data_IF_666570704230
#
_entry.id   IF_666570704230
#
_cell.length_a   1.000
_cell.length_b   1.000
_cell.length_c   1.000
_cell.angle_alpha   90.00
_cell.angle_beta   90.00
_cell.angle_gamma   90.00
#
_symmetry.space_group_name_H-M   'P 1'
#
loop_
_entity.id
_entity.type
_entity.pdbx_description
1 polymer ?
#
# COMPACT_ATOMS: atom_id res chain seq x y z
N UNK A 1 -13.25 -13.91 -8.57
CA UNK A 1 -11.43 -13.66 -8.44
C UNK A 1 -11.55 -12.20 -7.69
N UNK A 2 -10.90 -11.55 -6.27
CA UNK A 2 -10.76 -10.17 -6.10
C UNK A 2 -9.85 -9.53 -6.91
N UNK A 3 -10.53 -8.05 -7.65
CA UNK A 3 -9.64 -7.20 -7.96
C UNK A 3 -10.00 -5.94 -6.89
N UNK A 4 -9.09 -4.92 -7.57
CA UNK A 4 -8.95 -3.91 -6.45
C UNK A 4 -9.14 -2.55 -8.23
N UNK A 5 -9.61 -1.83 -7.87
CA UNK A 5 -9.44 -0.33 -8.44
C UNK A 5 -8.15 0.12 -8.37
N UNK A 6 -7.44 1.04 -9.48
CA UNK A 6 -6.34 1.49 -9.20
C UNK A 6 -6.67 3.17 -8.20
N UNK A 7 -7.82 3.53 -8.65
CA UNK A 7 -8.08 4.90 -8.28
C UNK A 7 -8.50 4.66 -6.41
N UNK A 8 -8.69 3.05 -6.19
CA UNK A 8 -8.91 2.85 -4.75
C UNK A 8 -7.89 2.54 -3.84
N UNK A 9 -6.82 1.91 -4.47
CA UNK A 9 -5.12 1.93 -4.10
C UNK A 9 -4.76 3.25 -4.22
N UNK A 10 -4.85 4.24 -5.07
CA UNK A 10 -4.26 5.38 -4.81
C UNK A 10 -4.87 6.35 -3.53
N UNK A 11 -6.05 6.42 -3.69
CA UNK A 11 -7.00 7.07 -2.78
C UNK A 11 -6.38 6.85 -1.65
N UNK A 12 -6.28 5.45 -1.21
CA UNK A 12 -6.18 4.71 0.00
C UNK A 12 -4.78 4.82 0.76
N UNK A 13 -3.74 4.30 0.12
CA UNK A 13 -2.68 4.52 0.25
C UNK A 13 -1.76 6.16 0.67
N UNK A 14 -2.29 6.95 -0.26
CA UNK A 14 -2.59 8.44 0.32
C UNK A 14 -2.93 8.71 1.44
N UNK A 15 -4.36 8.42 1.99
CA UNK A 15 -4.73 8.41 3.35
C UNK A 15 -3.96 7.53 4.38
N UNK A 16 -2.55 6.92 3.88
CA UNK A 16 -2.09 5.79 4.94
C UNK A 16 -0.62 6.73 5.16
N UNK A 17 -0.47 7.83 4.49
CA UNK A 17 0.87 8.70 4.70
C UNK A 17 2.12 8.06 3.30
N UNK A 18 1.54 7.62 2.24
CA UNK A 18 2.28 7.34 1.19
C UNK A 18 2.29 8.64 0.86
N UNK A 19 3.35 8.57 0.25
CA UNK A 19 3.61 9.59 -1.07
C UNK A 19 4.21 9.11 -2.81
N UNK A 20 2.95 9.32 -3.78
CA UNK A 20 3.30 8.94 -4.42
C UNK A 20 4.22 9.76 -5.63
N UNK A 21 4.96 8.59 -6.67
CA UNK A 21 6.18 9.58 -7.55
C UNK A 21 5.82 8.75 -9.03
N UNK A 22 5.51 9.79 -9.70
CA UNK A 22 5.36 9.27 -10.92
C UNK A 22 6.20 8.73 -12.14
N UNK A 23 6.73 7.94 -12.86
CA UNK A 23 7.73 7.66 -13.76
C UNK A 23 7.09 6.96 -14.58
N UNK A 24 8.16 5.60 -14.54
CA UNK A 24 7.74 4.31 -15.80
C UNK A 24 6.52 3.74 -15.44
N UNK A 25 6.43 4.24 -13.99
CA UNK A 25 5.34 3.08 -12.92
C UNK A 25 5.01 4.38 -11.80
N UNK A 26 3.23 3.49 -11.19
CA UNK A 26 3.17 5.13 -10.26
C UNK A 26 4.41 4.12 -8.97
N UNK A 27 4.94 4.68 -8.14
CA UNK A 27 5.53 4.37 -6.99
C UNK A 27 4.91 4.85 -5.65
N UNK A 28 4.39 4.03 -4.68
CA UNK A 28 4.16 4.61 -3.59
C UNK A 28 5.00 4.36 -2.27
N UNK A 29 5.74 5.71 -1.93
CA UNK A 29 7.03 5.60 -0.37
C UNK A 29 6.02 6.15 0.46
N UNK A 30 5.88 4.75 1.97
CA UNK A 30 5.17 5.50 2.83
C UNK A 30 6.46 6.01 4.00
N UNK A 31 5.91 7.57 4.51
CA UNK A 31 6.35 8.62 5.43
C UNK A 31 5.84 8.06 6.68
N UNK A 32 6.45 7.92 7.73
CA UNK A 32 5.99 8.02 9.09
C UNK A 32 7.24 9.06 9.68
N UNK A 33 5.97 10.29 10.63
CA UNK A 33 6.95 11.32 11.18
C UNK A 33 7.54 11.99 9.96
N UNK A 34 7.57 12.35 9.31
CA UNK A 34 8.20 12.68 7.84
C UNK A 34 9.44 12.24 7.39
N UNK A 35 9.83 11.09 7.87
CA UNK A 35 11.03 10.44 7.72
C UNK A 35 10.42 8.86 6.34
N UNK A 36 10.77 9.32 5.25
CA UNK A 36 10.66 8.24 4.14
C UNK A 36 10.97 6.19 5.30
N UNK A 37 10.79 5.37 4.91
CA UNK A 37 10.54 4.41 5.32
C UNK A 37 11.19 3.56 4.07
N UNK A 38 11.78 2.30 4.58
CA UNK A 38 11.89 1.11 3.33
C UNK A 38 10.92 0.96 2.79
N UNK A 39 9.60 1.12 3.20
CA UNK A 39 7.98 0.58 2.59
C UNK A 39 7.64 1.04 1.29
N UNK A 40 7.61 0.26 0.69
CA UNK A 40 7.02 1.06 -0.89
C UNK A 40 6.52 -0.13 -1.80
N UNK A 41 5.63 0.43 -2.72
CA UNK A 41 4.55 -0.38 -3.61
C UNK A 41 4.84 0.42 -5.08
N UNK A 42 4.25 -0.30 -6.04
CA UNK A 42 4.08 -0.26 -7.56
C UNK A 42 3.05 -0.56 -7.84
N UNK A 43 2.49 0.04 -9.04
CA UNK A 43 1.54 -0.41 -10.09
C UNK A 43 1.99 0.22 -11.28
N UNK A 44 2.09 0.05 -12.69
CA UNK A 44 1.55 0.26 -13.81
C UNK A 44 1.02 0.96 -14.23
N UNK A 45 1.18 1.87 -15.36
CA UNK A 45 0.25 2.65 -16.76
C UNK A 45 -0.52 1.86 -16.69
N UNK A 46 -1.80 2.19 -17.01
CA UNK A 46 -2.44 2.15 -18.32
C UNK A 46 -3.96 0.60 -17.72
N UNK A 47 -3.76 0.34 -16.73
CA UNK A 47 -4.64 -0.68 -15.86
C UNK A 47 -5.66 0.00 -15.07
N UNK A 48 -6.80 -0.31 -14.94
CA UNK A 48 -8.02 0.43 -14.46
C UNK A 48 -8.18 -0.23 -12.75
N UNK A 49 -7.85 -1.76 -13.14
CA UNK A 49 -8.23 -2.66 -11.69
C UNK A 49 -6.80 -3.72 -11.97
N UNK A 50 -6.11 -4.52 -11.04
CA UNK A 50 -5.88 -5.28 -10.80
C UNK A 50 -6.18 -6.70 -10.18
N UNK A 51 -5.62 -7.45 -10.61
CA UNK A 51 -6.47 -8.97 -10.03
C UNK A 51 -5.40 -9.55 -9.05
N UNK A 52 -5.59 -10.65 -8.40
CA UNK A 52 -5.10 -11.75 -7.56
C UNK A 52 -3.29 -11.58 -7.45
N UNK A 53 -2.64 -11.35 -8.52
CA UNK A 53 -1.09 -11.89 -8.37
C UNK A 53 -0.66 -10.39 -8.19
N UNK A 54 -1.39 -9.64 -8.60
CA UNK A 54 -1.02 -8.13 -8.51
C UNK A 54 -0.73 -7.64 -7.24
N UNK A 55 -1.50 -8.16 -6.77
CA UNK A 55 -2.55 -7.57 -5.07
C UNK A 55 -2.05 -8.18 -3.99
N UNK A 56 -1.42 -9.79 -4.08
CA UNK A 56 0.02 -10.55 -3.71
C UNK A 56 0.69 -10.00 -3.47
N UNK A 57 1.61 -9.22 -4.63
CA UNK A 57 2.81 -8.70 -4.56
C UNK A 57 2.66 -7.53 -3.79
N UNK A 58 1.68 -6.80 -3.99
CA UNK A 58 2.03 -5.37 -3.41
C UNK A 58 1.48 -5.32 -1.65
N UNK A 59 1.01 -6.27 -1.18
CA UNK A 59 0.63 -7.15 0.12
C UNK A 59 1.95 -7.27 0.39
N UNK A 60 2.34 -7.86 -0.55
CA UNK A 60 4.42 -8.05 0.74
C UNK A 60 4.94 -7.42 0.51
N UNK A 61 5.19 -6.63 -0.50
CA UNK A 61 5.88 -5.11 -0.54
C UNK A 61 5.02 -4.34 0.58
N UNK A 62 4.09 -4.33 1.26
CA UNK A 62 3.49 -3.25 2.58
C UNK A 62 3.70 -4.16 3.35
N UNK A 63 4.03 -5.30 3.79
CA UNK A 63 4.68 -6.25 5.13
C UNK A 63 3.19 -6.56 5.51
N UNK A 64 1.96 -6.80 4.66
CA UNK A 64 1.05 -7.09 4.89
C UNK A 64 0.25 -8.47 4.04
N UNK A 65 -0.38 -9.33 4.99
CA UNK A 65 -1.04 -10.28 4.36
C UNK A 65 -1.69 -10.14 3.37
N UNK A 66 -2.46 -10.71 2.25
CA UNK A 66 -3.31 -9.87 1.65
C UNK A 66 -4.77 -9.84 2.05
N UNK A 67 -5.04 -10.13 3.10
CA UNK A 67 -6.40 -9.79 3.54
C UNK A 67 -6.56 -8.73 4.24
N UNK A 68 -5.31 -8.42 4.83
CA UNK A 68 -5.11 -6.89 5.47
C UNK A 68 -4.71 -5.93 4.60
N UNK A 69 -3.65 -6.38 3.30
CA UNK A 69 -3.86 -5.41 2.32
C UNK A 69 -5.16 -5.03 1.59
N UNK A 70 -6.19 -6.21 1.75
CA UNK A 70 -7.56 -5.55 1.37
C UNK A 70 -8.18 -4.74 1.90
N UNK A 71 -7.67 -5.07 3.41
CA UNK A 71 -8.44 -4.10 4.56
C UNK A 71 -7.83 -2.73 4.48
N UNK A 72 -6.96 -2.59 3.92
CA UNK A 72 -6.22 -1.31 3.67
C UNK A 72 -6.53 -0.68 2.38
N UNK A 73 -7.46 -1.07 1.77
CA UNK A 73 -7.71 -0.67 0.20
C UNK A 73 -8.99 -0.63 0.75
N UNK A 74 -9.66 -1.46 0.81
CA UNK A 74 -11.37 -1.13 1.61
C UNK A 74 -11.63 -0.48 2.81
N UNK A 75 -10.70 -0.07 2.73
CA UNK A 75 -10.87 1.13 4.60
C UNK A 75 -10.76 0.60 5.85
N UNK A 76 -11.59 -0.78 6.36
CA UNK A 76 -10.99 -0.86 7.51
C UNK A 76 -10.12 -1.09 8.55
N UNK A 77 -9.04 -0.78 7.75
CA UNK A 77 -7.67 -0.79 8.87
C UNK A 77 -7.41 1.13 8.80
N UNK A 78 -7.13 1.11 9.46
CA UNK A 78 -6.63 3.20 9.88
C UNK A 78 -4.96 2.74 10.04
N UNK A 79 -4.80 4.59 9.50
CA UNK A 79 -3.51 4.75 9.37
C UNK A 79 -2.48 4.13 10.63
N UNK A 80 -3.01 4.78 11.85
CA UNK A 80 -2.45 4.31 12.87
C UNK A 80 -2.60 2.73 13.18
N UNK A 81 -3.36 1.74 13.17
CA UNK A 81 -3.14 0.69 12.75
C UNK A 81 -2.35 -0.13 11.99
N UNK A 82 -2.07 0.68 10.92
CA UNK A 82 -1.12 -0.17 9.96
C UNK A 82 0.27 -0.05 10.28
N UNK A 83 0.66 1.80 10.85
CA UNK A 83 1.54 1.80 11.38
C UNK A 83 2.12 1.28 12.66
N UNK A 84 1.50 0.88 13.74
CA UNK A 84 1.31 -0.07 14.79
C UNK A 84 1.78 -1.82 14.25
N UNK A 85 1.02 -2.03 13.37
CA UNK A 85 1.44 -3.80 12.66
C UNK A 85 3.30 -3.18 12.33
N UNK A 86 3.11 -2.57 11.07
CA UNK A 86 4.90 -2.50 10.73
C UNK A 86 5.77 -2.07 12.27
N UNK A 87 4.98 -1.42 13.08
CA UNK A 87 6.50 -1.53 14.27
C UNK A 87 6.16 -2.61 15.18
N UNK A 88 5.46 -3.24 15.11
CA UNK A 88 4.71 -5.08 16.14
C UNK A 88 5.95 -6.04 15.47
N UNK A 89 6.05 -5.69 14.01
CA UNK A 89 6.73 -6.43 12.94
C UNK A 89 8.32 -5.94 13.23
N UNK A 90 8.40 -5.38 13.60
CA UNK A 90 10.22 -4.74 13.56
C UNK A 90 10.83 -3.80 12.91
N UNK A 91 9.46 -3.54 11.55
CA UNK A 91 10.11 -2.92 10.12
C UNK A 91 10.47 -1.09 9.85
N UNK A 92 9.74 -0.49 11.08
CA UNK A 92 9.71 0.61 11.15
C UNK A 92 9.79 1.03 12.57
N UNK A 93 10.52 2.36 12.79
CA UNK A 93 10.53 2.36 14.05
C UNK A 93 9.28 3.74 14.90
#
# INVERSE_FOLDING_TARGET
MATLKIRDINKALLKKGFFSQESDHTFFYLFVNGQKTSIWTKYSHGEKEIGNPLIAQMASQTKLEKDQFMDLIRCPLSKEKYIDILKNNGHIK
#
